data_IF_144219968537
#
_entry.id   IF_144219968537
#
_cell.length_a   1.000
_cell.length_b   1.000
_cell.length_c   1.000
_cell.angle_alpha   90.00
_cell.angle_beta   90.00
_cell.angle_gamma   90.00
#
_symmetry.space_group_name_H-M   'P 1'
#
loop_
_entity.id
_entity.type
_entity.pdbx_description
1 polymer ?
#
# COMPACT_ATOMS: atom_id res chain seq x y z
N UNK A 1 -11.68 -24.41 8.77
CA UNK A 1 -12.17 -23.25 8.83
C UNK A 1 -12.35 -22.20 10.29
N UNK A 2 -11.33 -20.95 10.33
CA UNK A 2 -11.14 -20.54 11.88
C UNK A 2 -12.67 -19.86 11.93
N UNK A 3 -13.44 -19.83 12.98
CA UNK A 3 -14.66 -19.38 13.13
C UNK A 3 -14.71 -17.69 13.73
N UNK A 4 -12.81 -17.47 13.61
CA UNK A 4 -12.92 -16.04 14.77
C UNK A 4 -12.98 -14.90 13.78
N UNK A 5 -13.25 -14.95 12.61
CA UNK A 5 -12.84 -14.02 11.33
C UNK A 5 -14.28 -13.33 10.91
N UNK A 6 -14.26 -12.29 10.52
CA UNK A 6 -15.60 -11.46 10.27
C UNK A 6 -16.11 -12.55 8.76
N UNK A 7 -17.19 -12.73 8.44
CA UNK A 7 -17.11 -13.20 6.51
C UNK A 7 -16.60 -12.10 5.70
N UNK A 8 -16.95 -11.28 5.61
CA UNK A 8 -16.37 -10.09 4.33
C UNK A 8 -14.84 -10.40 4.62
N UNK A 9 -14.18 -10.30 5.50
CA UNK A 9 -12.87 -10.41 5.76
C UNK A 9 -12.12 -11.78 5.48
N UNK A 10 -13.21 -13.23 5.25
CA UNK A 10 -12.80 -14.66 4.76
C UNK A 10 -12.91 -14.40 2.96
N UNK A 11 -14.20 -13.16 2.57
CA UNK A 11 -14.22 -13.54 1.15
C UNK A 11 -12.95 -12.86 0.89
N UNK A 12 -12.45 -11.66 1.65
CA UNK A 12 -11.46 -11.31 1.12
C UNK A 12 -10.06 -12.21 1.14
N UNK A 13 -9.77 -12.62 2.31
CA UNK A 13 -9.03 -13.89 2.14
C UNK A 13 -9.17 -15.25 0.38
N UNK A 14 -10.19 -15.00 0.48
CA UNK A 14 -10.46 -16.50 -0.70
C UNK A 14 -10.31 -15.31 -2.13
N UNK A 15 -10.42 -14.07 -1.96
CA UNK A 15 -10.22 -13.21 -2.97
C UNK A 15 -8.56 -12.84 -2.94
N UNK A 16 -8.31 -12.90 -2.09
CA UNK A 16 -6.77 -12.68 -2.41
C UNK A 16 -5.73 -14.21 -2.89
N UNK A 17 -6.32 -15.64 -1.67
CA UNK A 17 -5.88 -16.81 -2.65
C UNK A 17 -4.78 -17.22 -2.30
N UNK A 18 -4.15 -17.89 -2.15
CA UNK A 18 -2.76 -18.09 -1.79
C UNK A 18 -1.73 -17.59 -2.48
N UNK A 19 -1.85 -17.62 -4.08
CA UNK A 19 -0.82 -17.53 -4.85
C UNK A 19 -0.69 -15.67 -4.51
N UNK A 20 -1.67 -15.05 -4.96
CA UNK A 20 -1.49 -13.65 -4.51
C UNK A 20 -1.13 -13.09 -3.49
N UNK A 21 -1.05 -13.76 -2.30
CA UNK A 21 -0.85 -13.72 -0.76
C UNK A 21 0.65 -13.74 -0.97
N UNK A 22 1.34 -14.89 -1.53
CA UNK A 22 2.56 -14.92 -1.69
C UNK A 22 3.39 -13.94 -2.15
N UNK A 23 2.65 -13.33 -3.24
CA UNK A 23 3.17 -12.67 -4.37
C UNK A 23 3.42 -11.16 -3.78
N UNK A 24 2.24 -10.62 -3.07
CA UNK A 24 2.01 -9.56 -1.80
C UNK A 24 2.91 -9.89 -0.72
N UNK A 25 3.19 -10.52 -0.04
CA UNK A 25 4.56 -10.64 0.89
C UNK A 25 5.66 -10.48 0.39
N UNK A 26 6.66 -10.96 -1.02
CA UNK A 26 7.47 -10.83 -1.52
C UNK A 26 7.44 -9.24 -1.58
N UNK A 27 6.07 -8.83 -2.36
CA UNK A 27 6.66 -7.22 -2.97
C UNK A 27 7.00 -6.36 -1.67
N UNK A 28 5.84 -6.58 -0.40
CA UNK A 28 6.32 -5.45 0.61
C UNK A 28 7.46 -5.95 1.53
N UNK A 29 8.24 -7.23 1.76
CA UNK A 29 9.46 -7.04 2.04
C UNK A 29 10.55 -6.43 0.84
N UNK A 30 10.40 -6.66 -0.49
CA UNK A 30 11.27 -5.79 -1.17
C UNK A 30 10.91 -4.14 -1.38
N UNK A 31 9.45 -3.81 -1.18
CA UNK A 31 9.34 -2.34 -1.13
C UNK A 31 10.19 -1.92 0.37
N UNK A 32 9.40 -2.29 1.32
CA UNK A 32 10.65 -1.95 2.55
C UNK A 32 11.89 -1.78 2.72
N UNK A 33 12.51 -2.38 1.81
CA UNK A 33 13.75 -2.34 1.67
C UNK A 33 14.12 -1.46 0.91
N UNK A 34 13.93 -1.38 -0.34
CA UNK A 34 14.07 -0.33 -1.11
C UNK A 34 13.55 1.23 -0.33
N UNK A 35 12.63 1.33 0.33
CA UNK A 35 12.09 2.54 1.28
C UNK A 35 13.53 3.43 2.17
N UNK A 36 13.95 1.64 2.95
CA UNK A 36 14.92 1.95 3.72
C UNK A 36 16.42 2.60 3.10
N UNK A 37 16.28 2.12 1.72
CA UNK A 37 17.64 2.01 0.92
C UNK A 37 17.81 3.99 0.54
N UNK A 38 16.46 4.07 -0.07
CA UNK A 38 16.27 5.25 -0.86
C UNK A 38 16.42 5.81 0.89
N UNK A 39 15.80 6.33 1.69
CA UNK A 39 15.92 6.97 2.97
C UNK A 39 17.35 6.81 3.54
N UNK A 40 18.15 5.62 3.53
CA UNK A 40 19.52 5.79 4.02
C UNK A 40 20.31 6.67 2.48
N UNK A 41 20.08 6.80 1.62
CA UNK A 41 20.90 7.66 0.44
C UNK A 41 20.36 8.87 0.27
N UNK A 42 19.86 9.12 0.75
CA UNK A 42 19.23 10.87 0.84
C UNK A 42 19.20 11.34 2.49
N UNK A 43 18.86 10.23 3.39
CA UNK A 43 18.93 11.29 4.52
C UNK A 43 17.61 12.17 5.27
N UNK A 44 18.07 13.20 5.46
CA UNK A 44 17.37 14.12 5.34
C UNK A 44 16.58 15.10 4.16
N UNK A 45 17.41 14.69 3.04
CA UNK A 45 17.49 15.72 1.93
C UNK A 45 16.16 15.31 1.04
N UNK A 46 15.75 16.23 0.49
CA UNK A 46 14.33 16.02 -0.36
C UNK A 46 14.57 14.82 -1.52
N UNK A 47 13.57 14.85 -2.19
CA UNK A 47 13.66 13.53 -3.05
C UNK A 47 13.49 14.18 -4.22
N UNK A 48 14.55 13.50 -5.12
CA UNK A 48 15.06 14.19 -5.94
C UNK A 48 14.44 12.75 -7.58
N UNK A 49 13.25 13.01 -7.98
CA UNK A 49 12.99 11.99 -9.21
C UNK A 49 13.66 10.98 -9.81
N UNK A 50 15.14 11.18 -9.93
CA UNK A 50 15.85 11.00 -11.18
C UNK A 50 16.70 9.33 -10.69
N UNK A 51 17.00 8.91 -9.13
CA UNK A 51 17.80 7.98 -8.58
C UNK A 51 16.68 7.17 -7.58
N UNK A 52 16.22 7.22 -7.49
CA UNK A 52 15.12 6.60 -6.06
C UNK A 52 14.55 5.40 -7.03
N UNK A 53 14.69 4.57 -5.22
CA UNK A 53 13.88 2.59 -6.19
C UNK A 53 11.89 3.20 -5.89
N UNK A 54 11.96 3.87 -4.86
CA UNK A 54 10.39 3.60 -4.61
C UNK A 54 10.23 5.20 -4.00
N UNK A 55 10.86 6.01 -3.23
CA UNK A 55 10.81 6.95 -2.92
C UNK A 55 10.36 8.30 -3.88
N UNK A 56 10.60 7.84 -5.37
CA UNK A 56 10.05 9.02 -6.31
C UNK A 56 8.84 8.61 -6.93
N UNK A 57 8.68 7.50 -6.55
CA UNK A 57 7.13 6.76 -7.26
C UNK A 57 5.84 7.35 -5.70
N UNK A 58 6.48 8.34 -5.00
CA UNK A 58 5.26 8.95 -3.95
C UNK A 58 4.68 10.04 -4.21
N UNK A 59 3.36 10.64 -4.18
CA UNK A 59 2.80 11.43 -3.87
C UNK A 59 4.11 13.29 -3.63
N UNK A 60 3.96 14.12 -4.09
CA UNK A 60 5.01 15.31 -4.04
C UNK A 60 5.18 16.04 -3.01
N UNK A 61 3.94 16.13 -2.41
CA UNK A 61 3.80 16.32 -0.74
C UNK A 61 4.34 15.48 0.24
N UNK A 62 5.04 14.01 -0.04
CA UNK A 62 6.23 13.29 0.75
C UNK A 62 7.74 13.84 0.43
N UNK A 63 8.28 14.65 -0.38
CA UNK A 63 9.24 14.58 -1.15
C UNK A 63 10.08 15.46 -0.13
N UNK A 64 9.66 16.61 0.60
CA UNK A 64 10.45 16.87 1.86
C UNK A 64 10.58 16.35 3.21
N UNK A 65 9.51 15.00 3.30
CA UNK A 65 9.72 14.20 4.44
C UNK A 65 11.66 13.84 4.93
N UNK A 66 11.17 13.62 6.39
CA UNK A 66 12.68 13.33 7.01
C UNK A 66 13.06 11.80 7.00
N UNK A 67 13.92 11.45 6.95
CA UNK A 67 14.77 9.78 7.13
C UNK A 67 13.69 9.22 8.05
N UNK A 68 13.26 9.83 9.45
CA UNK A 68 12.65 9.03 9.86
C UNK A 68 11.14 8.86 9.56
N UNK A 69 10.55 9.84 9.04
CA UNK A 69 9.07 9.40 8.45
C UNK A 69 9.18 8.41 7.31
N UNK A 70 10.68 8.40 6.78
CA UNK A 70 10.48 7.50 5.70
C UNK A 70 10.70 5.72 5.73
N UNK A 71 11.46 6.01 7.22
CA UNK A 71 11.39 4.45 8.07
C UNK A 71 10.10 4.34 8.43
N UNK A 72 9.47 4.69 8.95
CA UNK A 72 8.16 4.79 9.28
C UNK A 72 7.00 4.07 8.20
N UNK A 73 7.01 4.77 7.07
CA UNK A 73 7.15 4.33 5.90
C UNK A 73 7.28 3.09 5.65
N UNK A 74 8.45 2.50 6.03
CA UNK A 74 9.05 0.96 5.50
C UNK A 74 8.28 0.12 6.34
N UNK A 75 7.94 0.66 7.61
CA UNK A 75 7.52 0.02 8.52
C UNK A 75 5.79 -0.60 8.02
N UNK A 76 5.13 0.23 7.62
CA UNK A 76 3.81 -0.07 6.85
C UNK A 76 4.48 -1.26 6.12
N UNK A 77 5.27 -1.42 5.16
CA UNK A 77 5.35 -2.47 4.60
C UNK A 77 5.32 -3.51 5.00
N UNK A 78 6.62 -3.67 5.98
CA UNK A 78 6.81 -5.05 7.00
C UNK A 78 5.82 -5.41 7.55
N UNK A 79 4.51 -4.24 8.17
CA UNK A 79 3.21 -4.58 9.27
C UNK A 79 2.17 -5.18 8.06
N UNK A 80 2.15 -4.83 6.55
CA UNK A 80 1.00 -5.69 5.63
C UNK A 80 1.64 -6.84 5.57
N UNK A 81 2.91 -6.99 5.40
CA UNK A 81 3.84 -8.31 5.28
C UNK A 81 3.27 -9.69 6.20
N UNK A 82 3.32 -8.95 6.97
CA UNK A 82 3.55 -9.91 8.28
C UNK A 82 1.62 -9.85 8.85
N UNK A 83 0.68 -9.34 8.30
CA UNK A 83 -0.94 -9.39 8.80
C UNK A 83 -1.54 -10.60 7.21
N UNK A 84 -0.50 -10.12 5.73
CA UNK A 84 -0.87 -10.76 4.89
C UNK A 84 -0.28 -12.74 5.59
N UNK A 85 1.20 -12.69 5.92
CA UNK A 85 1.64 -14.19 6.63
C UNK A 85 0.67 -14.70 7.61
N UNK A 86 -0.34 -14.07 8.29
CA UNK A 86 -0.81 -14.57 9.74
C UNK A 86 -2.31 -14.19 8.95
N UNK A 87 -2.95 -13.91 8.41
CA UNK A 87 -4.27 -13.65 8.18
C UNK A 87 -4.73 -14.23 6.84
N UNK A 88 -3.82 -14.24 5.27
CA UNK A 88 -4.00 -14.72 3.90
C UNK A 88 -4.54 -13.21 3.33
N UNK A 89 -4.53 -12.10 3.72
CA UNK A 89 -4.75 -10.27 3.34
C UNK A 89 -4.10 -9.52 4.13
N UNK A 90 -3.16 -8.24 3.35
CA UNK A 90 -3.07 -7.69 3.77
C UNK A 90 -4.03 -6.56 4.81
N UNK A 91 -4.28 -5.91 5.65
CA UNK A 91 -4.91 -4.89 6.33
C UNK A 91 -4.58 -3.84 6.87
N UNK A 92 -4.77 -2.73 5.64
CA UNK A 92 -3.99 -1.43 6.26
C UNK A 92 -4.88 -0.80 7.13
N UNK A 93 -4.40 0.04 8.04
CA UNK A 93 -4.80 0.93 9.04
C UNK A 93 -4.74 2.41 9.70
N UNK A 94 -3.60 3.06 8.30
CA UNK A 94 -3.94 4.19 8.18
C UNK A 94 -3.00 4.33 6.72
N UNK A 95 -3.18 5.77 6.74
CA UNK A 95 -2.94 6.64 5.24
C UNK A 95 -1.81 5.42 4.25
N UNK A 96 -0.48 5.44 5.48
CA UNK A 96 0.78 5.07 5.31
C UNK A 96 0.74 3.97 4.77
N UNK A 97 0.07 2.94 5.27
CA UNK A 97 -0.06 1.44 4.63
C UNK A 97 -1.17 1.69 3.64
N UNK A 98 -2.04 2.20 4.00
CA UNK A 98 -2.97 2.19 2.08
C UNK A 98 -1.54 2.54 0.96
N UNK A 99 -1.41 3.53 1.06
CA UNK A 99 0.04 4.21 0.51
C UNK A 99 0.87 3.30 0.00
N UNK A 100 1.16 2.59 0.88
CA UNK A 100 2.28 1.15 1.05
C UNK A 100 2.24 0.10 -0.18
N UNK A 101 0.53 0.13 0.30
CA UNK A 101 -0.10 -1.19 -0.55
C UNK A 101 0.00 -1.00 -1.68
N UNK A 102 -0.59 0.38 -1.95
CA UNK A 102 -0.32 0.48 -3.73
C UNK A 102 0.97 0.43 -4.02
N UNK A 103 1.70 0.73 -3.52
CA UNK A 103 3.00 0.21 -3.92
C UNK A 103 3.39 -1.05 -4.20
N UNK A 104 2.79 -2.06 -3.42
CA UNK A 104 3.08 -3.37 -3.21
C UNK A 104 2.18 -3.83 -4.08
N UNK A 105 1.02 -4.01 -3.97
CA UNK A 105 0.05 -4.67 -5.30
C UNK A 105 0.40 -4.54 -6.36
N UNK A 106 1.06 -2.79 -7.04
CA UNK A 106 1.72 -3.16 -8.20
C UNK A 106 2.84 -3.53 -8.52
N UNK A 107 3.73 -3.75 -7.74
CA UNK A 107 5.21 -3.98 -7.98
C UNK A 107 5.19 -5.72 -8.10
N UNK A 108 3.63 -6.69 -7.21
CA UNK A 108 3.22 -7.87 -6.90
C UNK A 108 2.67 -7.86 -8.75
N UNK A 109 1.66 -7.08 -9.15
CA UNK A 109 0.70 -7.42 -9.92
C UNK A 109 2.00 -7.97 -11.17
N UNK A 110 2.90 -6.73 -11.31
CA UNK A 110 4.06 -7.19 -12.07
C UNK A 110 4.76 -8.02 -11.92
N UNK A 111 5.06 -8.28 -11.13
CA UNK A 111 5.92 -9.66 -11.03
C UNK A 111 5.33 -10.96 -11.20
N UNK A 112 3.64 -11.18 -10.66
CA UNK A 112 3.18 -12.06 -10.75
C UNK A 112 3.05 -12.32 -12.68
N UNK A 113 2.83 -10.98 -13.64
CA UNK A 113 2.00 -11.04 -14.84
C UNK A 113 3.42 -11.12 -15.73
N UNK A 114 4.31 -9.87 -15.21
CA UNK A 114 5.43 -10.25 -16.55
C UNK A 114 5.61 -8.93 -16.99
N UNK A 115 4.09 -8.01 -16.65
CA UNK A 115 3.85 -6.99 -17.21
C UNK A 115 4.43 -5.50 -16.14
N UNK A 116 4.15 -4.43 -17.06
CA UNK A 116 4.71 -3.27 -16.19
C UNK A 116 3.83 -2.73 -15.35
N UNK A 117 3.86 -2.38 -14.22
CA UNK A 117 2.48 -2.65 -12.72
C UNK A 117 1.42 -1.99 -13.44
N UNK A 118 1.29 -0.72 -14.20
CA UNK A 118 0.32 -0.19 -14.89
C UNK A 118 -0.67 -0.76 -15.67
N UNK A 119 -0.11 -1.69 -16.29
CA UNK A 119 -0.49 -2.71 -17.14
C UNK A 119 -1.21 -3.96 -16.21
N UNK A 120 -0.45 -4.58 -15.67
CA UNK A 120 -0.87 -5.50 -14.49
C UNK A 120 -2.11 -5.31 -13.89
N UNK A 121 -1.92 -3.87 -13.74
CA UNK A 121 -3.72 -3.55 -12.81
C UNK A 121 -4.20 -3.33 -13.60
N UNK A 122 -4.30 -3.16 -14.70
CA UNK A 122 -5.55 -3.26 -15.75
C UNK A 122 -5.75 -4.85 -16.57
N UNK A 123 -4.45 -5.84 -16.67
CA UNK A 123 -4.53 -6.85 -17.17
C UNK A 123 -5.15 -7.84 -16.98
N UNK A 124 -6.50 -7.89 -17.64
CA UNK A 124 -7.73 -8.93 -17.62
C UNK A 124 -7.05 -9.91 -18.68
N UNK A 125 -5.96 -10.94 -18.92
CA UNK A 125 -5.71 -11.67 -20.07
C UNK A 125 -6.61 -12.67 -20.29
N UNK A 126 -8.04 -12.70 -19.48
CA UNK A 126 -9.24 -13.11 -20.07
C UNK A 126 -10.03 -12.66 -18.95
N UNK A 127 -11.17 -12.08 -19.59
CA UNK A 127 -12.05 -10.93 -18.64
C UNK A 127 -13.25 -11.87 -17.93
N UNK A 128 -13.30 -13.29 -18.64
CA UNK A 128 -13.89 -14.23 -17.31
C UNK A 128 -12.98 -14.62 -16.60
N UNK A 129 -12.11 -14.07 -15.91
CA UNK A 129 -11.26 -14.38 -15.11
C UNK A 129 -11.08 -13.53 -13.93
N UNK A 130 -11.63 -14.35 -13.00
CA UNK A 130 -12.42 -13.00 -11.43
C UNK A 130 -10.96 -13.05 -10.71
N UNK A 131 -9.98 -13.68 -11.37
CA UNK A 131 -8.39 -12.72 -10.04
C UNK A 131 -7.76 -11.74 -10.97
N UNK A 132 -8.53 -11.13 -11.15
CA UNK A 132 -7.68 -10.01 -11.65
C UNK A 132 -7.07 -9.17 -10.50
N UNK A 133 -5.84 -8.51 -11.11
CA UNK A 133 -5.37 -7.92 -9.84
C UNK A 133 -6.33 -6.24 -9.69
N UNK A 134 -6.46 -5.73 -10.42
CA UNK A 134 -7.27 -4.82 -10.45
C UNK A 134 -8.53 -4.53 -9.65
N UNK A 135 -9.30 -5.46 -9.66
CA UNK A 135 -10.88 -5.73 -8.33
C UNK A 135 -9.71 -5.75 -7.33
N UNK A 136 -9.02 -6.93 -6.92
CA UNK A 136 -8.25 -6.77 -5.35
C UNK A 136 -7.88 -5.48 -4.80
N UNK A 137 -7.29 -4.36 -6.05
CA UNK A 137 -6.77 -3.24 -5.36
C UNK A 137 -8.21 -2.49 -5.05
N UNK A 138 -9.31 -3.06 -5.27
CA UNK A 138 -10.65 -1.73 -4.57
C UNK A 138 -10.88 -2.75 -3.42
N UNK A 139 -10.63 -3.64 -3.40
CA UNK A 139 -11.17 -4.60 -2.28
C UNK A 139 -10.36 -4.26 -1.11
N UNK A 140 -8.75 -4.43 -1.50
CA UNK A 140 -7.95 -4.20 -0.26
C UNK A 140 -7.91 -2.39 0.53
N UNK A 141 -8.15 -2.21 -0.32
CA UNK A 141 -8.02 -0.48 0.26
C UNK A 141 -8.95 0.54 1.35
N UNK A 142 -8.98 1.03 2.05
CA UNK A 142 -9.96 1.26 3.04
C UNK A 142 -10.63 2.59 2.31
N UNK A 143 -9.49 3.43 2.36
CA UNK A 143 -9.39 4.57 2.09
C UNK A 143 -8.98 4.79 0.72
N UNK A 144 -9.29 5.31 -0.35
CA UNK A 144 -9.51 5.39 -1.97
C UNK A 144 -8.80 6.68 -2.05
N UNK A 145 -9.08 7.62 -0.88
CA UNK A 145 -8.85 9.49 -1.32
C UNK A 145 -7.38 9.50 -1.20
N UNK A 146 -6.60 8.77 -0.43
CA UNK A 146 -5.14 8.27 -0.73
C UNK A 146 -4.32 8.81 -1.89
N UNK A 147 -5.33 7.85 -3.21
CA UNK A 147 -4.54 7.67 -4.17
C UNK A 147 -4.84 9.44 -4.96
N UNK A 148 -5.73 10.14 -4.61
CA UNK A 148 -5.79 11.36 -5.26
C UNK A 148 -4.80 12.30 -5.35
N UNK A 149 -3.82 11.91 -4.04
CA UNK A 149 -2.28 12.84 -4.23
C UNK A 149 -1.39 12.49 -5.36
N UNK A 150 -1.47 11.70 -6.14
CA UNK A 150 -1.06 11.62 -7.18
C UNK A 150 -1.06 12.48 -8.44
N UNK A 151 -2.48 13.44 -8.31
CA UNK A 151 -3.23 14.07 -9.28
C UNK A 151 -3.28 15.33 -8.80
N UNK A 152 -2.73 15.95 -7.76
CA UNK A 152 -2.59 16.93 -6.79
C UNK A 152 -1.09 17.88 -6.44
N UNK A 153 -1.24 19.19 -6.78
CA UNK A 153 0.22 19.57 -6.60
C UNK A 153 0.25 19.54 -5.05
N UNK A 154 1.39 19.69 -4.07
CA UNK A 154 1.33 19.26 -2.85
C UNK A 154 0.40 20.74 -1.95
N UNK A 155 0.69 21.62 -3.02
CA UNK A 155 0.00 23.35 -2.46
C UNK A 155 -1.49 22.85 -2.10
N UNK A 156 -2.21 22.06 -3.12
CA UNK A 156 -3.24 22.46 -3.08
C UNK A 156 -4.14 20.82 -2.13
N UNK A 157 -3.43 20.31 -1.70
CA UNK A 157 -3.55 18.87 -0.82
C UNK A 157 -4.25 19.61 0.61
N UNK A 158 -3.85 21.09 0.83
CA UNK A 158 -4.95 21.28 2.14
C UNK A 158 -5.66 21.80 1.87
N UNK A 159 -6.31 22.07 0.38
CA UNK A 159 -7.47 22.42 -0.11
C UNK A 159 -8.72 21.36 -0.58
N UNK A 160 -8.25 20.19 -0.32
CA UNK A 160 -8.95 19.24 -0.50
C UNK A 160 -9.65 19.36 0.95
N UNK A 161 -10.84 19.76 0.78
CA UNK A 161 -12.10 20.16 2.14
C UNK A 161 -12.44 18.62 2.42
N UNK A 162 -12.16 17.75 3.34
CA UNK A 162 -13.06 16.74 3.98
C UNK A 162 -11.64 15.57 4.13
N UNK A 163 -10.10 15.50 3.28
CA UNK A 163 -9.80 14.30 3.54
C UNK A 163 -9.29 14.23 5.13
N UNK A 164 -9.45 13.05 5.86
CA UNK A 164 -9.13 12.93 7.31
C UNK A 164 -7.57 12.60 6.94
N UNK A 165 -6.48 12.60 7.80
CA UNK A 165 -4.93 12.32 7.40
C UNK A 165 -4.35 12.33 6.43
N UNK A 166 -4.87 12.90 5.23
CA UNK A 166 -3.94 13.42 4.01
C UNK A 166 -2.82 13.83 4.52
N UNK A 167 -2.63 14.61 5.26
CA UNK A 167 -1.03 15.39 5.72
C UNK A 167 -0.13 14.36 6.27
N UNK A 168 1.06 14.50 5.66
CA UNK A 168 1.84 13.20 6.01
C UNK A 168 2.39 13.02 7.18
N UNK A 169 2.26 14.35 8.08
CA UNK A 169 2.67 13.90 9.41
C UNK A 169 1.15 13.16 10.43
N UNK A 170 0.21 13.00 9.75
CA UNK A 170 -1.18 11.91 10.36
C UNK A 170 -1.09 10.89 9.46
N UNK A 171 -0.29 10.34 8.67
CA UNK A 171 -0.27 9.03 7.55
C UNK A 171 -0.34 7.95 8.64
N UNK A 172 0.62 8.02 9.89
CA UNK A 172 0.76 7.02 10.97
C UNK A 172 -0.45 6.50 11.77
N UNK A 173 -1.05 7.45 11.66
CA UNK A 173 -2.14 7.41 12.96
C UNK A 173 -3.52 6.80 12.17
N UNK A 174 -3.50 5.22 13.22
CA UNK A 174 -4.93 4.59 12.77
C UNK A 174 -5.99 5.22 12.48
N UNK A 175 -7.20 4.43 11.70
CA UNK A 175 -7.88 4.96 11.14
C UNK A 175 -9.21 4.26 12.31
N UNK A 176 -9.90 5.22 12.56
CA UNK A 176 -11.02 4.71 13.59
C UNK A 176 -12.27 4.37 12.59
N UNK A 177 -11.95 2.56 12.37
CA UNK A 177 -13.23 1.50 11.84
C UNK A 177 -14.13 1.49 12.23
N UNK A 178 -15.11 1.89 11.91
CA UNK A 178 -16.90 1.17 12.92
C UNK A 178 -16.61 -0.06 13.21
N UNK A 179 -15.78 -1.05 12.53
CA UNK A 179 -15.49 -2.62 12.33
C UNK A 179 -14.68 -2.78 13.41
N UNK A 180 -14.38 -3.74 14.18
CA UNK A 180 -13.07 -4.55 14.54
C UNK A 180 -12.53 -4.99 13.49
N UNK A 181 -10.80 -4.79 13.89
CA UNK A 181 -10.29 -4.74 13.05
C UNK A 181 -9.34 -6.50 13.98
N UNK A 182 -8.91 -7.04 13.17
CA UNK A 182 -7.96 -8.74 14.03
C UNK A 182 -6.72 -7.82 14.72
N UNK A 183 -6.92 -8.24 16.11
CA UNK A 183 -5.67 -7.80 16.93
C UNK A 183 -4.22 -7.78 15.91
N UNK A 184 -3.49 -6.27 15.81
CA UNK A 184 -2.08 -7.15 15.59
C UNK A 184 -1.17 -6.78 17.07
N UNK A 185 -0.52 -7.71 17.36
CA UNK A 185 0.37 -8.35 18.21
C UNK A 185 1.30 -6.98 19.06
#
# INVERSE_FOLDING_TARGET
>A
MNSDFDPEFVELIDAVGERRAQALIAAAVAVAADIRADADELGTDPVDRQRLRVLSLLPSITFEQSRFWRYQLAECADRLAQDTLRWGAPVPRCTGEEMVLHLIVGRAAAADTGLPATQAMVWSGNPDDPDTWGDLSVDLFQDHDVLTLYDVPAEAVTELVGGVNLAPAEWFTEFSTPYPLPDRP
#
